data_IF_282013228651
#
_entry.id   IF_282013228651
#
_cell.length_a   1.000
_cell.length_b   1.000
_cell.length_c   1.000
_cell.angle_alpha   90.00
_cell.angle_beta   90.00
_cell.angle_gamma   90.00
#
_symmetry.space_group_name_H-M   'P 1'
#
loop_
_entity.id
_entity.type
_entity.pdbx_description
1 polymer ?
#
# COMPACT_ATOMS: atom_id res chain seq x y z
N UNK A 1 1.94 -34.74 14.88
CA UNK A 1 2.80 -33.98 13.90
C UNK A 1 1.92 -32.49 14.63
N UNK A 2 2.99 -32.06 15.10
CA UNK A 2 2.90 -30.90 16.18
C UNK A 2 2.96 -29.45 14.79
N UNK A 3 2.14 -29.23 14.69
CA UNK A 3 1.75 -27.85 13.62
C UNK A 3 2.44 -26.47 14.37
N UNK A 4 3.30 -26.47 15.04
CA UNK A 4 4.06 -24.94 15.03
C UNK A 4 4.73 -25.40 13.78
N UNK A 5 5.00 -24.57 12.64
CA UNK A 5 4.70 -23.00 13.06
C UNK A 5 3.83 -22.43 11.92
N UNK A 6 2.57 -22.70 11.50
CA UNK A 6 1.42 -22.82 10.68
C UNK A 6 -0.01 -21.76 11.46
N UNK A 7 0.72 -21.38 12.82
CA UNK A 7 -0.63 -20.33 13.59
C UNK A 7 -0.01 -18.96 13.61
N UNK A 8 1.05 -18.49 12.91
CA UNK A 8 1.52 -17.36 13.27
C UNK A 8 2.11 -16.96 12.03
N UNK A 9 1.15 -16.76 11.19
CA UNK A 9 1.46 -15.60 9.93
C UNK A 9 0.39 -14.19 10.65
N UNK A 10 0.73 -13.51 10.60
CA UNK A 10 0.49 -12.06 10.90
C UNK A 10 0.93 -10.55 11.51
N UNK A 11 2.02 -10.80 12.01
CA UNK A 11 3.17 -10.08 13.04
C UNK A 11 4.65 -10.21 12.05
N UNK A 12 4.17 -9.16 10.93
CA UNK A 12 5.24 -8.77 10.12
C UNK A 12 6.42 -7.45 11.30
N UNK A 13 7.02 -7.95 11.25
CA UNK A 13 8.38 -7.75 12.52
C UNK A 13 7.89 -5.83 12.31
N UNK A 14 7.76 -5.17 13.36
CA UNK A 14 7.83 -3.47 13.19
C UNK A 14 8.73 -2.70 11.86
N UNK A 15 9.97 -3.43 11.60
CA UNK A 15 11.20 -3.30 10.92
C UNK A 15 10.57 -3.52 9.36
N UNK A 16 9.92 -4.44 8.82
CA UNK A 16 9.67 -5.11 7.46
C UNK A 16 8.57 -4.12 6.79
N UNK A 17 7.38 -3.04 7.39
CA UNK A 17 6.60 -2.20 7.52
C UNK A 17 7.26 -1.20 6.73
N UNK A 18 8.39 -0.78 7.06
CA UNK A 18 9.67 0.09 6.02
C UNK A 18 9.20 -0.21 5.16
N UNK A 19 9.75 -1.20 4.30
CA UNK A 19 9.56 -1.77 3.12
C UNK A 19 8.08 -1.51 2.10
N UNK A 20 7.21 -1.48 2.85
CA UNK A 20 5.83 -1.16 2.38
C UNK A 20 5.88 0.66 1.34
N UNK A 21 7.18 1.46 2.16
CA UNK A 21 6.96 2.72 1.33
C UNK A 21 7.63 2.73 -0.06
N UNK A 22 8.89 2.06 -0.21
CA UNK A 22 9.75 1.97 -1.20
C UNK A 22 8.84 0.97 -2.22
N UNK A 23 8.20 0.13 -2.05
CA UNK A 23 7.26 -1.00 -2.48
C UNK A 23 6.27 0.26 -3.35
N UNK A 24 5.44 0.65 -1.90
CA UNK A 24 4.46 1.47 -2.95
C UNK A 24 4.90 2.70 -4.09
N UNK A 25 6.02 2.61 -3.81
CA UNK A 25 6.13 4.06 -4.51
C UNK A 25 6.87 3.40 -6.07
N UNK A 26 7.84 2.00 -5.82
CA UNK A 26 8.09 1.65 -6.87
C UNK A 26 6.79 0.89 -7.43
N UNK A 27 5.74 0.50 -7.36
CA UNK A 27 4.43 0.24 -7.99
C UNK A 27 4.19 1.12 -9.06
N UNK A 28 3.59 2.18 -8.16
CA UNK A 28 2.77 3.39 -9.07
C UNK A 28 3.97 3.81 -9.99
N UNK A 29 5.60 3.91 -9.79
CA UNK A 29 6.01 4.21 -10.75
C UNK A 29 6.04 3.35 -12.21
N UNK A 30 6.23 2.17 -12.09
CA UNK A 30 5.83 1.07 -12.76
C UNK A 30 4.97 1.21 -13.62
N UNK A 31 3.91 1.38 -12.91
CA UNK A 31 2.56 1.89 -13.73
C UNK A 31 2.06 2.95 -14.94
N UNK A 32 2.90 3.97 -14.22
CA UNK A 32 2.57 5.01 -15.10
C UNK A 32 3.99 4.87 -16.45
N UNK A 33 5.15 4.20 -16.09
CA UNK A 33 6.12 4.18 -17.02
C UNK A 33 6.18 3.18 -18.01
N UNK A 34 5.07 1.71 -17.82
CA UNK A 34 4.77 1.21 -18.62
C UNK A 34 3.71 2.01 -20.13
N UNK A 35 3.38 3.05 -19.85
CA UNK A 35 2.08 3.58 -20.45
C UNK A 35 2.26 4.73 -20.82
N UNK A 36 3.42 4.96 -20.60
CA UNK A 36 4.07 6.74 -21.24
C UNK A 36 5.32 6.48 -21.46
N UNK A 37 6.31 6.90 -22.49
CA UNK A 37 7.59 7.04 -22.93
C UNK A 37 8.08 8.26 -22.35
N UNK A 38 7.04 9.42 -22.26
CA UNK A 38 7.84 10.49 -21.78
C UNK A 38 8.04 11.06 -19.94
N UNK A 39 9.15 11.17 -19.31
CA UNK A 39 8.97 11.51 -18.30
C UNK A 39 7.89 12.16 -17.53
N UNK A 40 7.71 13.41 -17.95
CA UNK A 40 6.42 14.41 -17.44
C UNK A 40 5.22 13.29 -17.06
N UNK A 41 4.93 12.93 -18.13
CA UNK A 41 3.31 12.11 -18.09
C UNK A 41 3.54 11.06 -17.56
N UNK A 42 4.48 10.20 -17.42
CA UNK A 42 5.06 8.98 -16.44
C UNK A 42 4.79 9.63 -15.08
N UNK A 43 5.29 10.36 -14.57
CA UNK A 43 5.10 11.31 -12.99
C UNK A 43 4.02 11.58 -12.48
N UNK A 44 3.12 12.06 -13.53
CA UNK A 44 1.53 12.75 -12.99
C UNK A 44 0.73 11.38 -13.09
N UNK A 45 0.87 10.68 -14.33
CA UNK A 45 -0.31 9.70 -13.84
C UNK A 45 0.45 8.73 -12.52
N UNK A 46 1.75 8.38 -12.25
CA UNK A 46 2.24 7.66 -11.69
C UNK A 46 1.31 7.97 -9.75
N UNK A 47 1.55 9.76 -9.79
CA UNK A 47 1.18 10.22 -8.35
C UNK A 47 -0.10 10.09 -8.47
N UNK A 48 -1.22 9.96 -9.57
CA UNK A 48 -2.50 10.74 -9.79
C UNK A 48 -2.69 9.10 -9.41
N UNK A 49 -2.41 7.99 -9.92
CA UNK A 49 -2.46 6.30 -9.18
C UNK A 49 -2.21 6.67 -7.66
N UNK A 50 -1.34 6.68 -7.47
CA UNK A 50 -0.89 6.68 -5.72
C UNK A 50 -1.80 7.44 -4.98
N UNK A 51 -2.11 8.73 -5.08
CA UNK A 51 -3.36 9.27 -5.08
C UNK A 51 -4.91 8.62 -4.55
N UNK A 52 -4.90 7.83 -5.43
CA UNK A 52 -6.27 7.42 -5.83
C UNK A 52 -6.62 5.87 -4.59
N UNK A 53 -5.18 5.27 -4.68
CA UNK A 53 -4.84 4.49 -3.86
C UNK A 53 -4.64 4.49 -2.29
N UNK A 54 -3.84 5.71 -2.47
CA UNK A 54 -4.17 5.81 -0.29
C UNK A 54 -5.15 6.47 0.22
N UNK A 55 -5.66 7.10 -0.62
CA UNK A 55 -7.16 8.02 -0.37
C UNK A 55 -8.33 6.85 -0.30
N UNK A 56 -7.82 5.78 -1.39
CA UNK A 56 -8.98 4.77 -0.73
C UNK A 56 -9.04 3.80 0.48
N UNK A 57 -7.39 3.81 0.62
CA UNK A 57 -7.14 3.02 2.29
C UNK A 57 -7.45 3.73 3.25
N UNK A 58 -7.03 5.10 3.27
CA UNK A 58 -7.41 6.34 4.14
C UNK A 58 -8.68 6.00 4.38
N UNK A 59 -9.75 5.91 3.87
CA UNK A 59 -11.03 6.19 3.92
C UNK A 59 -11.58 4.59 4.54
N UNK A 60 -10.86 3.73 4.00
CA UNK A 60 -11.28 2.40 4.79
C UNK A 60 -10.91 2.48 6.46
N UNK A 61 -9.88 2.50 6.23
CA UNK A 61 -9.14 3.02 7.55
C UNK A 61 -9.81 3.68 8.37
N UNK A 62 -10.00 5.13 8.02
CA UNK A 62 -11.31 6.23 8.58
C UNK A 62 -12.24 5.73 9.04
N UNK A 63 -13.06 4.48 8.18
CA UNK A 63 -14.97 3.98 8.78
C UNK A 63 -14.19 2.57 9.76
N UNK A 64 -13.16 2.03 9.81
CA UNK A 64 -12.85 1.32 10.18
C UNK A 64 -12.34 1.78 12.10
N UNK A 65 -11.92 2.60 11.93
CA UNK A 65 -11.76 3.10 13.11
C UNK A 65 -12.36 4.37 13.82
N UNK A 66 -13.80 4.51 13.17
CA UNK A 66 -14.79 5.37 14.00
C UNK A 66 -15.45 4.29 14.14
N UNK A 67 -15.54 3.35 13.70
CA UNK A 67 -16.61 1.45 14.40
C UNK A 67 -16.07 1.77 15.23
N UNK A 68 -14.64 1.41 15.28
CA UNK A 68 -13.76 1.25 16.37
C UNK A 68 -13.83 1.97 17.68
N UNK A 69 -13.98 3.04 17.76
CA UNK A 69 -14.93 3.87 18.63
C UNK A 69 -16.19 3.48 19.28
N UNK A 70 -17.40 3.43 18.14
CA UNK A 70 -18.55 3.31 18.80
C UNK A 70 -18.78 2.03 18.96
N UNK A 71 -18.32 0.82 18.67
CA UNK A 71 -18.31 -0.46 19.06
C UNK A 71 -17.66 -1.18 19.93
#
# INVERSE_FOLDING_TARGET
MNNGPLEAPLALPFNELWYLVPLFVAICLVFGATRHERWGPILFHSVQNARWIALFVLVVFGILFAVSWVL
#
